data_IF_696544540899
#
_entry.id   IF_696544540899
#
_cell.length_a   1.000
_cell.length_b   1.000
_cell.length_c   1.000
_cell.angle_alpha   90.00
_cell.angle_beta   90.00
_cell.angle_gamma   90.00
#
_symmetry.space_group_name_H-M   'P 1'
#
loop_
_entity.id
_entity.type
_entity.pdbx_description
1 polymer ?
#
# COMPACT_ATOMS: atom_id res chain seq x y z
N UNK A 1 8.20 -2.91 27.53
CA UNK A 1 8.03 -2.34 26.85
C UNK A 1 8.37 -3.59 25.50
N UNK A 2 7.55 -3.99 24.63
CA UNK A 2 8.26 -4.85 23.72
C UNK A 2 8.28 -3.97 22.41
N UNK A 3 9.32 -4.48 21.56
CA UNK A 3 9.53 -3.48 20.42
C UNK A 3 9.16 -4.51 18.65
N UNK A 4 8.47 -4.66 18.15
CA UNK A 4 8.16 -4.91 16.93
C UNK A 4 9.43 -5.53 16.17
N UNK A 5 9.87 -6.18 15.75
CA UNK A 5 10.91 -6.52 14.57
C UNK A 5 10.03 -7.92 13.32
N UNK A 6 9.94 -7.25 12.59
CA UNK A 6 9.70 -8.44 11.23
C UNK A 6 10.53 -9.46 11.13
N UNK A 7 9.56 -10.68 11.31
CA UNK A 7 10.26 -11.91 11.08
C UNK A 7 10.65 -12.42 9.71
N UNK A 8 9.89 -11.87 8.79
CA UNK A 8 9.93 -11.68 7.54
C UNK A 8 9.26 -13.23 7.08
N UNK A 9 7.97 -13.37 7.63
CA UNK A 9 6.86 -14.88 7.97
C UNK A 9 6.19 -14.55 6.52
N UNK A 10 6.17 -13.61 5.53
CA UNK A 10 5.31 -13.46 4.58
C UNK A 10 3.58 -13.74 4.60
N UNK A 11 3.29 -12.88 6.19
CA UNK A 11 2.11 -12.76 6.45
C UNK A 11 1.40 -11.71 5.69
N UNK A 12 2.10 -10.82 5.86
CA UNK A 12 1.63 -9.36 4.99
C UNK A 12 1.93 -9.09 3.60
N UNK A 13 2.60 -9.97 3.01
CA UNK A 13 2.21 -10.91 1.50
C UNK A 13 1.19 -11.09 1.12
N UNK A 14 0.47 -11.99 1.77
CA UNK A 14 -0.38 -12.77 1.37
C UNK A 14 -1.50 -12.47 1.35
N UNK A 15 -2.78 -13.12 0.86
CA UNK A 15 -3.93 -12.28 1.16
C UNK A 15 -4.90 -11.41 0.36
N UNK A 16 -5.54 -10.87 0.75
CA UNK A 16 -6.87 -9.92 0.10
C UNK A 16 -6.42 -8.50 0.15
N UNK A 17 -5.60 -8.02 1.20
CA UNK A 17 -5.27 -6.49 1.17
C UNK A 17 -4.38 -6.17 -0.69
N UNK A 18 -4.45 -5.21 -0.61
CA UNK A 18 -3.46 -4.17 -1.75
C UNK A 18 -2.57 -3.17 -1.24
N UNK A 19 -1.58 -3.44 -1.90
CA UNK A 19 -0.29 -2.25 -1.74
C UNK A 19 -0.27 -0.89 -2.53
N UNK A 20 -1.09 -0.26 -1.93
CA UNK A 20 -0.92 1.11 -3.02
C UNK A 20 0.47 1.45 -2.94
N UNK A 21 0.83 2.30 -4.19
CA UNK A 21 2.39 2.81 -4.78
C UNK A 21 1.93 4.57 -5.04
N UNK A 22 3.04 5.04 -3.59
CA UNK A 22 2.86 6.22 -3.78
C UNK A 22 3.77 6.73 -5.13
N UNK A 23 4.05 7.80 -6.39
CA UNK A 23 4.70 8.29 -7.41
C UNK A 23 6.24 7.84 -7.18
N UNK A 24 6.58 8.20 -5.67
CA UNK A 24 7.93 7.96 -5.59
C UNK A 24 8.48 6.58 -4.97
N UNK A 25 7.57 6.02 -4.79
CA UNK A 25 7.38 4.53 -4.63
C UNK A 25 7.99 3.56 -5.85
N UNK A 26 7.02 4.45 -6.97
CA UNK A 26 7.14 3.51 -8.37
C UNK A 26 8.30 4.22 -9.23
N UNK A 27 8.61 5.16 -8.58
CA UNK A 27 10.29 6.05 -9.23
C UNK A 27 11.67 4.98 -8.84
N UNK A 28 11.62 4.77 -7.12
CA UNK A 28 12.26 4.16 -6.82
C UNK A 28 12.39 2.58 -6.44
N UNK A 29 11.12 1.89 -6.36
CA UNK A 29 10.94 0.97 -7.10
C UNK A 29 12.28 0.66 -8.90
N UNK A 30 11.48 1.55 -9.62
CA UNK A 30 11.55 1.19 -10.92
C UNK A 30 13.57 1.35 -10.87
N UNK A 31 13.96 2.41 -10.08
CA UNK A 31 15.25 2.39 -10.45
C UNK A 31 16.31 1.20 -9.57
N UNK A 32 15.77 0.65 -8.70
CA UNK A 32 16.13 -0.74 -7.69
C UNK A 32 16.31 -1.64 -8.66
N UNK A 33 14.93 -1.88 -9.40
CA UNK A 33 15.24 -2.59 -10.55
C UNK A 33 16.17 -2.47 -11.97
N UNK A 34 16.55 -0.83 -12.23
CA UNK A 34 17.54 -0.88 -13.11
C UNK A 34 17.16 -0.96 -13.96
N UNK A 35 16.12 -0.61 -14.37
CA UNK A 35 14.86 -0.52 -15.95
C UNK A 35 13.93 0.75 -15.63
N UNK A 36 13.03 1.11 -17.05
CA UNK A 36 12.92 2.23 -16.97
C UNK A 36 10.99 1.82 -16.02
N UNK A 37 10.87 3.17 -16.09
CA UNK A 37 9.41 3.35 -15.27
C UNK A 37 8.45 2.60 -16.00
N UNK A 38 8.02 2.91 -17.36
CA UNK A 38 7.05 1.98 -17.70
C UNK A 38 7.49 0.54 -17.66
N UNK A 39 8.39 0.00 -17.91
CA UNK A 39 8.42 -1.13 -17.92
C UNK A 39 8.12 -1.57 -16.04
N UNK A 40 7.98 -0.96 -15.67
CA UNK A 40 7.94 -1.65 -13.91
C UNK A 40 6.38 -1.60 -13.63
N UNK A 41 5.67 -0.01 -14.37
CA UNK A 41 4.34 -0.28 -14.15
C UNK A 41 3.97 -1.44 -15.08
N UNK A 42 4.04 -1.49 -15.59
CA UNK A 42 3.66 -2.51 -16.70
C UNK A 42 3.48 -4.25 -16.04
N UNK A 43 4.96 -4.47 -15.62
CA UNK A 43 4.90 -5.53 -14.93
C UNK A 43 4.56 -6.45 -13.60
N UNK A 44 4.78 -5.12 -13.11
CA UNK A 44 4.29 -5.08 -11.32
C UNK A 44 3.72 -4.38 -10.59
N UNK A 45 2.34 -3.92 -11.51
CA UNK A 45 1.80 -3.15 -11.22
C UNK A 45 0.15 -3.18 -11.47
N UNK A 46 -0.92 -2.84 -10.83
CA UNK A 46 -1.91 -2.58 -11.62
C UNK A 46 -2.39 -1.00 -11.15
N UNK A 47 -3.12 -0.73 -12.51
CA UNK A 47 -3.81 0.46 -12.27
C UNK A 47 -4.89 0.58 -11.92
N UNK A 48 -5.75 1.19 -11.07
CA UNK A 48 -7.02 0.86 -10.12
C UNK A 48 -7.79 2.19 -9.94
N UNK A 49 -9.36 2.53 -10.57
CA UNK A 49 -9.70 3.20 -9.84
C UNK A 49 -11.15 3.26 -9.11
N UNK A 50 -10.89 3.68 -7.66
CA UNK A 50 -11.64 3.23 -6.69
C UNK A 50 -13.03 4.46 -7.06
N UNK A 51 -13.85 3.99 -7.01
CA UNK A 51 -15.27 4.73 -7.36
C UNK A 51 -16.15 4.95 -6.14
N UNK A 52 -16.53 5.84 -5.18
CA UNK A 52 -17.20 5.78 -3.98
C UNK A 52 -18.07 7.42 -4.64
N UNK A 53 -19.49 6.81 -3.90
CA UNK A 53 -20.75 8.42 -3.66
C UNK A 53 -21.06 8.19 -2.29
N UNK A 54 -21.13 9.56 -2.12
CA UNK A 54 -21.55 9.83 -0.68
C UNK A 54 -23.02 9.90 -0.94
N UNK A 55 -24.03 9.81 -0.11
CA UNK A 55 -25.27 9.79 0.11
C UNK A 55 -25.40 11.24 -0.21
N UNK A 56 -26.38 11.27 -1.77
CA UNK A 56 -26.45 12.73 -2.53
C UNK A 56 -25.23 13.34 -3.05
N UNK A 57 -24.43 13.08 -3.26
CA UNK A 57 -23.17 13.24 -3.91
C UNK A 57 -22.84 13.09 -5.15
N UNK A 58 -22.29 13.25 -5.88
CA UNK A 58 -22.05 12.13 -7.52
C UNK A 58 -21.10 11.44 -7.39
N UNK A 59 -20.65 10.60 -8.00
CA UNK A 59 -19.33 9.77 -7.35
C UNK A 59 -18.45 10.54 -7.88
N UNK A 60 -17.53 10.26 -7.10
CA UNK A 60 -16.13 10.20 -6.86
C UNK A 60 -14.74 9.10 -6.93
N UNK A 61 -14.47 9.84 -7.98
CA UNK A 61 -13.24 8.52 -9.17
C UNK A 61 -11.55 8.95 -8.33
N UNK A 62 -11.53 7.94 -7.73
CA UNK A 62 -9.91 7.95 -7.41
C UNK A 62 -8.79 7.26 -8.06
N UNK A 63 -7.52 7.55 -8.83
CA UNK A 63 -6.75 6.41 -9.18
C UNK A 63 -5.64 6.20 -8.52
N UNK A 64 -5.32 5.13 -8.66
CA UNK A 64 -4.63 4.33 -7.69
C UNK A 64 -3.80 3.54 -8.35
N UNK A 65 -2.18 3.58 -7.84
CA UNK A 65 -1.32 2.32 -8.67
C UNK A 65 -1.15 1.39 -7.40
N UNK A 66 -1.49 0.23 -8.07
CA UNK A 66 -1.37 -1.34 -6.57
C UNK A 66 -0.26 -1.76 -7.17
N UNK A 67 0.47 -2.29 -5.80
CA UNK A 67 1.31 -3.70 -6.47
C UNK A 67 0.78 -4.42 -6.99
N UNK A 68 1.24 -5.12 -8.08
CA UNK A 68 0.57 -6.56 -8.86
C UNK A 68 0.46 -7.68 -7.49
N UNK A 69 -0.57 -8.42 -7.64
CA UNK A 69 -0.82 -9.77 -7.12
C UNK A 69 -1.18 -11.27 -8.36
N UNK A 70 -0.35 -11.94 -7.54
CA UNK A 70 -0.75 -13.24 -8.63
C UNK A 70 -1.22 -14.28 -7.37
N UNK A 71 -2.35 -15.18 -7.91
CA UNK A 71 -2.81 -16.23 -6.57
C UNK A 71 -3.13 -15.78 -5.34
N UNK A 72 -3.54 -14.37 -5.10
CA UNK A 72 -3.84 -14.40 -3.69
C UNK A 72 -2.72 -13.47 -3.08
N UNK A 73 -1.56 -13.51 -4.13
CA UNK A 73 -0.48 -13.26 -3.09
C UNK A 73 0.42 -11.84 -3.60
N UNK A 74 1.06 -11.16 -3.06
CA UNK A 74 2.16 -10.06 -3.75
C UNK A 74 3.36 -10.78 -4.69
N UNK A 75 3.41 -9.99 -6.12
CA UNK A 75 3.84 -10.64 -7.02
C UNK A 75 5.73 -10.88 -6.69
N UNK A 76 5.89 -10.01 -5.46
CA UNK A 76 7.61 -10.46 -4.78
C UNK A 76 7.80 -11.03 -3.94
N UNK A 77 6.59 -11.67 -3.42
CA UNK A 77 6.27 -12.96 -2.42
C UNK A 77 7.25 -14.07 -2.94
N UNK A 78 8.33 -14.61 -2.59
CA UNK A 78 8.70 -16.24 -2.98
C UNK A 78 9.18 -16.58 -1.52
N UNK A 79 8.36 -17.69 -1.80
CA UNK A 79 8.77 -18.87 -0.57
C UNK A 79 8.60 -18.25 1.17
N UNK A 80 7.94 -17.69 0.90
CA UNK A 80 7.54 -16.99 2.19
C UNK A 80 8.25 -15.50 1.99
N UNK A 81 9.00 -15.06 1.60
CA UNK A 81 9.88 -14.02 2.20
C UNK A 81 9.65 -13.06 0.82
N UNK A 82 9.89 -12.06 1.52
CA UNK A 82 9.33 -10.76 0.27
C UNK A 82 10.91 -11.01 -1.09
N UNK A 83 10.94 -10.72 -2.07
CA UNK A 83 12.23 -10.27 -2.79
C UNK A 83 12.82 -8.87 -2.80
N UNK A 84 12.01 -8.19 -2.32
CA UNK A 84 12.52 -6.74 -2.38
C UNK A 84 12.59 -6.04 -1.07
N UNK A 85 12.96 -6.94 0.31
CA UNK A 85 12.27 -6.56 1.25
C UNK A 85 13.56 -5.30 1.86
N UNK A 86 14.71 -5.40 1.35
CA UNK A 86 15.25 -4.33 1.16
C UNK A 86 15.46 -2.91 0.73
N UNK A 87 14.27 -2.61 -0.15
CA UNK A 87 13.75 -1.07 -1.07
C UNK A 87 12.64 -1.26 -0.78
N UNK A 88 11.62 -1.64 0.29
CA UNK A 88 10.16 -1.98 0.39
C UNK A 88 9.47 -0.44 0.29
N UNK A 89 8.22 -0.48 -0.58
CA UNK A 89 7.53 0.56 -1.12
C UNK A 89 6.92 1.31 0.24
N UNK A 90 6.70 2.48 0.44
CA UNK A 90 6.15 3.47 1.80
C UNK A 90 5.28 2.24 2.48
N UNK A 91 4.18 1.46 2.41
CA UNK A 91 3.23 0.95 2.59
C UNK A 91 3.99 -0.14 3.24
N UNK A 92 4.44 -1.01 2.57
CA UNK A 92 5.26 -2.04 3.26
C UNK A 92 5.98 -1.66 3.88
N UNK A 93 7.02 -1.03 4.33
CA UNK A 93 8.01 -0.43 5.26
C UNK A 93 6.94 0.26 6.58
N UNK A 94 5.88 0.79 6.60
CA UNK A 94 5.25 1.14 7.46
C UNK A 94 4.56 0.34 8.08
N UNK A 95 3.97 -0.92 7.11
CA UNK A 95 3.08 -2.15 7.69
C UNK A 95 3.83 -2.60 8.94
N UNK A 96 3.16 -3.08 9.68
CA UNK A 96 1.64 -2.73 10.47
C UNK A 96 1.02 -1.58 10.66
N UNK A 97 1.98 -0.60 11.08
CA UNK A 97 1.41 1.00 11.78
C UNK A 97 0.75 1.78 11.09
N UNK A 98 0.66 1.37 9.93
CA UNK A 98 -0.44 2.44 9.31
C UNK A 98 -1.59 2.39 9.70
N UNK A 99 -2.08 3.86 9.38
CA UNK A 99 -3.52 4.40 9.99
C UNK A 99 -4.73 3.71 10.29
N UNK A 100 -4.87 2.76 9.06
CA UNK A 100 -5.87 1.34 9.14
C UNK A 100 -5.83 0.86 9.94
N UNK A 101 -4.56 0.38 11.00
CA UNK A 101 -4.02 -0.62 11.70
C UNK A 101 -4.82 -0.44 13.21
N UNK A 102 -5.25 1.11 13.29
CA UNK A 102 -5.20 1.56 14.95
C UNK A 102 -6.97 1.87 14.31
N UNK A 103 -7.52 2.06 12.90
CA UNK A 103 -8.79 2.62 12.96
C UNK A 103 -9.83 1.15 12.00
N UNK A 104 -9.19 0.31 11.50
CA UNK A 104 -9.90 -0.82 11.20
C UNK A 104 -9.46 -1.89 12.47
N UNK A 105 -10.43 -1.98 12.91
CA UNK A 105 -10.59 -3.08 14.20
C UNK A 105 -10.31 -4.68 13.77
N UNK A 106 -10.90 -5.04 12.50
CA UNK A 106 -10.85 -6.46 11.49
C UNK A 106 -9.57 -6.88 11.21
N UNK A 107 -9.10 -5.86 10.31
CA UNK A 107 -8.14 -5.68 9.86
C UNK A 107 -6.30 -6.32 10.68
N UNK A 108 -6.84 -5.09 12.11
CA UNK A 108 -6.14 -4.85 13.09
C UNK A 108 -6.00 -6.62 13.69
N UNK A 109 -6.96 -6.99 14.10
CA UNK A 109 -7.36 -8.43 14.94
C UNK A 109 -6.77 -9.84 13.90
N UNK A 110 -6.89 -9.34 12.33
CA UNK A 110 -6.38 -10.21 11.48
C UNK A 110 -4.53 -10.15 11.29
N UNK A 111 -3.98 -8.98 11.10
CA UNK A 111 -2.54 -9.19 11.75
C UNK A 111 -2.29 -9.78 12.62
N UNK A 112 -2.91 -8.97 13.91
CA UNK A 112 -2.38 -10.18 15.06
C UNK A 112 -2.41 -11.19 14.83
N UNK A 113 -3.26 -12.04 14.58
CA UNK A 113 -4.00 -13.32 14.82
C UNK A 113 -2.66 -14.43 13.74
N UNK A 114 -1.99 -13.18 12.59
CA UNK A 114 -1.57 -14.02 11.70
C UNK A 114 0.28 -13.53 11.26
N UNK A 115 0.57 -12.36 12.21
CA UNK A 115 1.94 -12.02 12.10
C UNK A 115 2.28 -12.41 13.09
N UNK A 116 3.42 -13.38 13.67
CA UNK A 116 4.44 -14.13 14.69
C UNK A 116 5.09 -12.71 15.73
N UNK A 117 5.46 -11.40 15.08
CA UNK A 117 5.70 -10.67 15.46
C UNK A 117 4.83 -9.59 16.33
N UNK A 118 3.46 -9.41 16.02
CA UNK A 118 3.02 -8.81 16.12
C UNK A 118 2.11 -9.72 17.48
N UNK A 119 2.33 -10.62 17.75
CA UNK A 119 1.44 -11.63 18.96
C UNK A 119 2.33 -11.68 20.09
N UNK A 120 3.52 -10.52 19.84
CA UNK A 120 4.52 -10.94 21.14
C UNK A 120 4.14 -9.17 21.65
N UNK A 121 3.31 -9.01 21.39
CA UNK A 121 3.58 -7.13 21.56
C UNK A 121 1.44 -7.13 22.00
N UNK A 122 1.12 -6.13 23.84
CA UNK A 122 0.47 -5.99 24.22
C UNK A 122 -0.29 -4.72 23.84
N UNK A 123 -1.23 -4.20 23.91
CA UNK A 123 -2.14 -3.01 23.30
C UNK A 123 -1.21 -1.58 24.11
N UNK A 124 -0.39 -1.59 25.46
CA UNK A 124 0.41 -1.10 25.69
C UNK A 124 1.40 -0.78 25.05
N UNK A 125 2.05 -2.00 24.42
CA UNK A 125 3.01 -1.94 23.55
C UNK A 125 2.94 -1.38 22.15
N UNK A 126 1.48 -0.60 21.81
CA UNK A 126 1.27 -0.61 20.64
C UNK A 126 0.80 1.16 20.63
N UNK A 127 0.64 1.55 21.76
CA UNK A 127 0.86 3.29 21.95
C UNK A 127 1.83 4.07 21.54
N UNK A 128 3.32 3.29 21.47
CA UNK A 128 4.20 3.90 20.29
C UNK A 128 4.34 3.82 19.35
N UNK A 129 3.57 3.32 18.90
CA UNK A 129 3.27 3.08 17.14
C UNK A 129 2.44 3.98 16.74
N UNK A 130 1.81 5.13 17.52
CA UNK A 130 0.26 5.69 17.16
C UNK A 130 1.69 7.05 15.66
N UNK A 131 2.29 7.36 16.34
CA UNK A 131 2.71 8.72 15.58
C UNK A 131 3.18 8.03 14.17
N UNK A 132 3.46 6.52 13.37
CA UNK A 132 3.66 6.21 12.49
C UNK A 132 1.90 6.43 11.63
N UNK A 133 1.31 5.77 12.84
CA UNK A 133 0.19 6.09 11.97
C UNK A 133 -0.64 7.39 11.21
N UNK A 134 0.23 8.42 11.92
CA UNK A 134 -0.19 10.15 11.84
C UNK A 134 0.45 10.40 10.47
N UNK A 135 2.04 9.69 10.28
CA UNK A 135 2.83 9.35 9.25
C UNK A 135 2.11 9.49 7.62
N UNK A 136 1.18 7.97 8.21
CA UNK A 136 0.98 7.66 6.91
C UNK A 136 -0.23 8.12 6.43
N UNK A 137 -1.25 9.33 7.39
CA UNK A 137 -2.06 9.77 6.90
C UNK A 137 -1.91 10.86 6.39
N UNK A 138 -0.95 11.77 7.08
CA UNK A 138 -0.21 12.76 5.71
C UNK A 138 0.41 12.36 4.74
N UNK A 139 1.08 10.99 4.21
CA UNK A 139 1.58 10.70 2.95
C UNK A 139 0.28 10.34 2.47
N UNK A 140 -0.84 10.25 2.89
CA UNK A 140 -2.25 9.96 2.03
C UNK A 140 -2.83 11.28 1.64
N UNK A 141 -2.71 12.23 2.35
CA UNK A 141 -3.11 13.95 2.10
C UNK A 141 -2.47 14.52 1.07
N UNK A 142 -0.82 14.28 1.14
CA UNK A 142 0.10 14.53 0.07
C UNK A 142 -0.52 13.92 -0.82
N UNK A 143 -0.65 12.91 -1.25
CA UNK A 143 -1.17 12.15 -2.33
C UNK A 143 -2.17 12.59 -2.57
N UNK A 144 -3.33 12.70 -2.29
CA UNK A 144 -4.66 13.42 -2.77
C UNK A 144 -4.24 14.70 -3.11
N UNK A 145 -3.63 15.26 -2.58
CA UNK A 145 -2.65 17.00 -2.68
C UNK A 145 -2.46 16.90 -4.21
N UNK A 146 -1.28 16.40 -4.51
CA UNK A 146 -0.74 15.72 -5.86
C UNK A 146 -1.81 15.62 -6.73
N UNK A 147 -2.83 14.27 -6.76
CA UNK A 147 -3.88 14.27 -7.84
C UNK A 147 -4.55 15.32 -8.25
N UNK A 148 -4.81 16.42 -7.08
CA UNK A 148 -5.93 17.83 -7.01
C UNK A 148 -4.86 18.56 -8.20
N UNK A 149 -3.77 18.58 -8.04
CA UNK A 149 -2.51 19.62 -8.64
C UNK A 149 -2.71 19.16 -10.08
N UNK A 150 -3.05 17.65 -10.51
CA UNK A 150 -2.62 17.12 -11.54
C UNK A 150 -4.22 16.68 -12.68
N UNK A 151 -5.13 17.20 -11.36
CA UNK A 151 -6.29 17.05 -12.23
C UNK A 151 -6.96 15.37 -12.34
N UNK A 152 -6.58 14.88 -11.26
CA UNK A 152 -6.19 13.16 -10.75
C UNK A 152 -5.81 12.59 -12.25
N UNK A 153 -4.85 12.55 -13.11
CA UNK A 153 -4.25 12.20 -13.82
C UNK A 153 -2.89 11.38 -13.48
N UNK A 154 -3.00 10.03 -12.92
CA UNK A 154 -1.18 9.52 -13.16
C UNK A 154 -0.39 9.39 -13.54
N UNK A 155 -1.00 9.36 -15.14
CA UNK A 155 0.26 9.60 -16.27
C UNK A 155 0.73 10.74 -16.14
N UNK A 156 -0.05 12.37 -16.16
CA UNK A 156 0.70 13.05 -15.63
C UNK A 156 1.56 13.53 -14.88
N UNK A 157 1.72 12.39 -13.71
CA UNK A 157 2.36 12.85 -12.68
C UNK A 157 3.72 11.85 -12.60
N UNK A 158 3.17 10.78 -13.79
CA UNK A 158 4.56 9.66 -13.98
C UNK A 158 5.66 9.95 -15.29
N UNK A 159 4.56 10.97 -16.21
CA UNK A 159 5.29 11.05 -17.28
C UNK A 159 5.28 9.83 -18.09
N UNK A 160 4.07 8.61 -18.06
CA UNK A 160 4.19 7.49 -18.66
C UNK A 160 2.54 6.99 -19.06
N UNK A 161 2.75 6.20 -19.82
CA UNK A 161 0.78 5.86 -20.13
C UNK A 161 0.53 4.99 -19.84
N UNK A 162 -0.43 4.58 -18.84
CA UNK A 162 -1.06 3.53 -18.45
C UNK A 162 -1.98 2.32 -18.83
N UNK A 163 -2.02 1.68 -18.86
CA UNK A 163 -3.37 0.59 -19.00
C UNK A 163 -4.82 0.96 -18.81
N UNK A 164 -5.71 0.22 -19.23
CA UNK A 164 -7.47 0.61 -18.96
C UNK A 164 -7.16 0.26 -17.45
N UNK A 165 -7.89 1.11 -16.66
CA UNK A 165 -7.98 0.80 -15.06
C UNK A 165 -9.11 -0.34 -14.95
N UNK A 166 -8.92 -0.95 -14.24
CA UNK A 166 -9.93 -1.76 -13.50
C UNK A 166 -11.02 -0.77 -12.30
N UNK A 167 -11.87 -0.45 -12.58
CA UNK A 167 -13.04 -0.17 -11.57
C UNK A 167 -13.65 -0.95 -10.38
N UNK A 168 -13.14 -0.09 -8.96
CA UNK A 168 -13.45 -0.94 -7.94
C UNK A 168 -14.69 0.08 -7.39
N UNK A 169 -15.58 -0.23 -7.17
CA UNK A 169 -16.87 -0.18 -5.95
C UNK A 169 -16.50 -0.23 -5.12
N UNK A 170 -16.72 1.18 -4.16
CA UNK A 170 -16.52 0.96 -2.47
C UNK A 170 -17.89 1.17 -2.04
N UNK A 171 -18.65 0.25 -1.53
CA UNK A 171 -19.83 0.44 -0.99
C UNK A 171 -20.17 1.26 0.50
#
# INVERSE_FOLDING_TARGET
MNFFKCTACGSCCSGDGSVFLYPEDIRSLAENFKMPLQEFIDRYTDFVIFEYCEEGSSYSYLPYIIMKKENDACIFLNSKRCSIHDFKPFQCKNTPFVSEFFTDKEWRKYLMKHCPALMRLKEEDLEQYKPLAQISDEKNKEYEFILRQNNYSLEKILGVTLPEPKIIPID
#
